data_IF_927010481595
#
_entry.id   IF_927010481595
#
_cell.length_a   1.000
_cell.length_b   1.000
_cell.length_c   1.000
_cell.angle_alpha   90.00
_cell.angle_beta   90.00
_cell.angle_gamma   90.00
#
_symmetry.space_group_name_H-M   'P 1'
#
loop_
_entity.id
_entity.type
_entity.pdbx_description
1 polymer ?
#
# COMPACT_ATOMS: atom_id res chain seq x y z
N UNK A 1 -12.65 9.28 17.34
CA UNK A 1 -14.13 9.11 17.41
C UNK A 1 -14.61 8.65 15.98
N UNK A 2 -14.17 8.63 15.02
CA UNK A 2 -14.78 8.21 13.48
C UNK A 2 -13.90 6.77 13.36
N UNK A 3 -13.93 5.96 14.25
CA UNK A 3 -12.91 4.64 13.96
C UNK A 3 -13.62 4.10 12.90
N UNK A 4 -12.78 3.73 11.75
CA UNK A 4 -13.33 2.72 10.18
C UNK A 4 -14.84 3.27 9.60
N UNK A 5 -14.73 4.72 9.90
CA UNK A 5 -16.16 4.96 9.71
C UNK A 5 -16.91 4.85 8.44
N UNK A 6 -15.82 4.74 7.37
CA UNK A 6 -15.62 4.69 5.34
C UNK A 6 -16.20 3.73 5.77
N UNK A 7 -15.66 2.69 6.04
CA UNK A 7 -15.72 1.30 5.78
C UNK A 7 -17.37 0.56 6.42
N UNK A 8 -17.51 1.49 7.77
CA UNK A 8 -18.84 0.68 8.07
C UNK A 8 -19.79 1.61 6.99
N UNK A 9 -19.39 3.08 6.71
CA UNK A 9 -21.00 3.84 5.57
C UNK A 9 -20.84 2.60 4.37
N UNK A 10 -20.04 2.29 3.70
CA UNK A 10 -19.99 1.50 2.52
C UNK A 10 -20.92 0.09 2.92
N UNK A 11 -20.29 -0.46 3.95
CA UNK A 11 -21.28 -1.72 4.82
C UNK A 11 -22.80 -1.74 4.81
N UNK A 12 -22.57 -0.48 5.28
CA UNK A 12 -24.43 -0.01 5.80
C UNK A 12 -25.00 0.27 4.28
N UNK A 13 -24.30 1.11 2.95
CA UNK A 13 -24.79 1.43 1.88
C UNK A 13 -24.99 0.18 1.54
N UNK A 14 -24.48 -0.99 1.35
CA UNK A 14 -24.44 -1.96 0.04
C UNK A 14 -25.75 -2.56 1.11
N UNK A 15 -25.57 -2.93 2.21
CA UNK A 15 -27.38 -3.29 2.76
C UNK A 15 -28.37 -2.69 2.38
N UNK A 16 -28.11 -1.52 2.73
CA UNK A 16 -29.31 -0.49 2.27
C UNK A 16 -29.84 -0.61 0.73
N UNK A 17 -28.75 -1.04 -0.26
CA UNK A 17 -29.09 -0.89 -1.50
C UNK A 17 -29.32 -2.53 -1.76
N UNK A 18 -29.49 -3.12 -0.71
CA UNK A 18 -30.68 -4.85 -0.97
C UNK A 18 -28.89 -5.79 -1.03
N UNK A 19 -27.83 -5.52 -1.01
CA UNK A 19 -26.69 -6.57 -1.02
C UNK A 19 -26.36 -7.54 0.57
N UNK A 20 -26.58 -8.48 0.02
CA UNK A 20 -26.64 -9.91 1.39
C UNK A 20 -24.82 -9.42 1.42
N UNK A 21 -24.52 -9.51 3.06
CA UNK A 21 -23.30 -9.63 3.43
C UNK A 21 -22.91 -11.32 3.05
N UNK A 22 -21.58 -11.22 2.59
CA UNK A 22 -20.87 -12.80 2.87
C UNK A 22 -19.78 -12.85 3.62
N UNK A 23 -19.24 -11.87 4.28
CA UNK A 23 -18.43 -12.13 5.53
C UNK A 23 -18.61 -10.67 6.33
N UNK A 24 -18.27 -10.42 7.46
CA UNK A 24 -18.13 -9.64 8.45
C UNK A 24 -17.30 -8.28 8.20
N UNK A 25 -17.48 -7.44 8.25
CA UNK A 25 -16.27 -5.95 8.17
C UNK A 25 -15.72 -6.28 9.80
N UNK A 26 -14.14 -6.27 9.19
CA UNK A 26 -13.66 -6.30 10.42
C UNK A 26 -13.00 -4.61 10.19
N UNK A 27 -12.78 -4.08 11.65
CA UNK A 27 -12.40 -2.93 11.95
C UNK A 27 -11.19 -3.24 13.02
N UNK A 28 -10.03 -3.09 12.31
CA UNK A 28 -8.60 -2.74 12.53
C UNK A 28 -8.19 -1.26 12.40
N UNK A 29 -6.95 -1.10 13.49
CA UNK A 29 -6.00 -0.21 14.03
C UNK A 29 -4.65 -0.64 13.70
N UNK A 30 -3.52 0.50 13.96
CA UNK A 30 -2.76 0.51 14.21
C UNK A 30 -1.59 -1.33 13.57
N UNK A 31 -2.06 -1.79 14.34
CA UNK A 31 -1.54 -3.22 14.02
C UNK A 31 -1.84 -4.38 13.49
N UNK A 32 -2.83 -3.77 11.79
CA UNK A 32 -3.86 -4.09 11.66
C UNK A 32 -2.94 -5.40 10.59
N UNK A 33 -1.79 -5.73 10.42
CA UNK A 33 -1.05 -6.23 9.22
C UNK A 33 -1.62 -7.78 9.60
N UNK A 34 -1.51 -8.49 10.55
CA UNK A 34 -1.74 -10.10 10.78
C UNK A 34 -3.52 -10.42 10.80
N UNK A 35 -3.93 -9.42 11.04
CA UNK A 35 -5.62 -9.53 11.72
C UNK A 35 -6.01 -9.48 9.83
N UNK A 36 -5.75 -8.29 9.17
CA UNK A 36 -6.17 -8.45 7.67
C UNK A 36 -5.43 -8.96 6.90
N UNK A 37 -4.57 -9.91 6.86
CA UNK A 37 -4.05 -10.74 6.48
C UNK A 37 -5.02 -11.87 6.89
N UNK A 38 -5.59 -12.80 7.47
CA UNK A 38 -6.43 -13.65 8.44
C UNK A 38 -7.87 -13.17 7.71
N UNK A 39 -8.29 -11.91 8.05
CA UNK A 39 -9.52 -11.45 7.47
C UNK A 39 -9.63 -11.47 5.83
N UNK A 40 -8.56 -11.10 5.29
CA UNK A 40 -8.57 -11.60 3.88
C UNK A 40 -8.90 -13.17 3.65
N UNK A 41 -8.13 -13.66 4.00
CA UNK A 41 -8.04 -15.19 3.96
C UNK A 41 -9.27 -15.88 3.95
N UNK A 42 -10.47 -15.56 4.91
CA UNK A 42 -11.46 -15.53 5.17
C UNK A 42 -12.49 -15.60 4.62
N UNK A 43 -12.66 -13.98 3.94
CA UNK A 43 -13.07 -13.34 2.94
C UNK A 43 -13.56 -13.95 1.88
N UNK A 44 -12.28 -14.56 1.05
CA UNK A 44 -11.70 -14.97 -0.13
C UNK A 44 -12.48 -16.40 -0.01
N UNK A 45 -12.37 -17.07 0.82
CA UNK A 45 -12.89 -18.54 1.34
C UNK A 45 -14.61 -18.72 1.15
N UNK A 46 -15.45 -17.08 2.23
CA UNK A 46 -16.33 -17.10 1.72
C UNK A 46 -17.16 -16.77 0.60
N UNK A 47 -16.48 -15.71 0.04
CA UNK A 47 -16.63 -15.40 -1.66
C UNK A 47 -16.78 -17.38 -2.33
N UNK A 48 -15.81 -17.85 -2.60
CA UNK A 48 -15.51 -18.85 -3.18
C UNK A 48 -16.61 -19.91 -2.94
N UNK A 49 -17.10 -19.72 -1.60
CA UNK A 49 -18.03 -20.89 -1.21
C UNK A 49 -19.29 -20.26 -1.81
N UNK A 50 -19.60 -19.26 -1.65
CA UNK A 50 -20.74 -18.60 -2.42
C UNK A 50 -21.03 -18.32 -3.73
N UNK A 51 -19.54 -18.42 -4.67
CA UNK A 51 -19.38 -18.72 -6.03
C UNK A 51 -20.09 -20.11 -6.37
N UNK A 52 -19.34 -20.83 -5.61
CA UNK A 52 -19.37 -22.88 -5.84
C UNK A 52 -21.39 -23.01 -5.79
N UNK A 53 -21.72 -22.37 -4.75
CA UNK A 53 -23.00 -22.42 -4.61
C UNK A 53 -23.79 -22.35 -5.79
N UNK A 54 -23.79 -21.19 -6.85
CA UNK A 54 -24.34 -20.39 -7.71
C UNK A 54 -23.86 -21.48 -9.05
N UNK A 55 -23.19 -22.33 -9.22
CA UNK A 55 -23.06 -23.14 -10.64
C UNK A 55 -22.36 -22.29 -11.22
N UNK A 56 -21.36 -20.99 -11.44
CA UNK A 56 -20.69 -20.24 -11.81
C UNK A 56 -18.78 -21.19 -12.24
N UNK A 57 -18.98 -22.42 -11.86
CA UNK A 57 -17.45 -22.61 -12.06
C UNK A 57 -16.46 -22.47 -12.87
N UNK A 58 -17.17 -22.46 -14.18
CA UNK A 58 -16.12 -22.18 -15.05
C UNK A 58 -15.87 -20.67 -15.54
N UNK A 59 -16.54 -19.54 -14.71
CA UNK A 59 -16.42 -18.15 -14.87
C UNK A 59 -14.98 -17.74 -13.96
N UNK A 60 -15.32 -18.50 -12.53
CA UNK A 60 -13.89 -18.51 -11.64
C UNK A 60 -12.43 -18.88 -11.94
N UNK A 61 -12.69 -19.70 -12.88
CA UNK A 61 -11.04 -19.93 -13.73
C UNK A 61 -10.62 -18.93 -14.28
N UNK A 62 -11.35 -18.33 -15.36
CA UNK A 62 -11.06 -17.21 -16.05
C UNK A 62 -10.45 -16.06 -15.26
N UNK A 63 -10.99 -15.39 -14.43
CA UNK A 63 -10.90 -14.41 -13.35
C UNK A 63 -9.81 -14.90 -12.75
N UNK A 64 -8.98 -16.23 -12.23
CA UNK A 64 -7.96 -16.40 -11.80
C UNK A 64 -6.94 -16.38 -12.16
N UNK A 65 -6.71 -16.72 -13.44
CA UNK A 65 -5.76 -16.75 -14.51
C UNK A 65 -5.28 -15.11 -15.18
N UNK A 66 -6.55 -13.95 -14.71
CA UNK A 66 -6.32 -12.76 -15.58
C UNK A 66 -5.54 -12.07 -14.20
N UNK A 67 -6.36 -12.17 -12.78
CA UNK A 67 -5.37 -11.69 -11.73
C UNK A 67 -4.04 -11.81 -11.46
N UNK A 68 -4.01 -13.56 -11.77
CA UNK A 68 -2.42 -13.90 -11.20
C UNK A 68 -1.31 -13.05 -12.82
N UNK A 69 -2.12 -12.72 -14.28
CA UNK A 69 -1.29 -12.20 -15.21
C UNK A 69 -1.22 -10.76 -14.60
N UNK A 70 -2.27 -10.05 -13.92
CA UNK A 70 -2.60 -8.30 -13.70
C UNK A 70 -1.61 -8.37 -12.41
N UNK A 71 -1.09 -8.97 -11.28
CA UNK A 71 -0.22 -8.45 -10.31
C UNK A 71 1.30 -8.83 -10.70
N UNK A 72 2.20 -7.91 -11.04
CA UNK A 72 3.61 -8.41 -11.65
C UNK A 72 3.61 -7.81 -10.09
N UNK A 73 4.19 -9.36 -9.86
CA UNK A 73 4.56 -9.45 -7.99
C UNK A 73 6.00 -8.71 -8.53
N UNK A 74 6.34 -7.87 -8.13
CA UNK A 74 7.88 -7.40 -7.55
C UNK A 74 8.00 -7.78 -6.10
N UNK A 75 9.38 -8.53 -6.20
CA UNK A 75 9.65 -8.69 -4.67
C UNK A 75 9.90 -7.09 -3.80
N UNK A 76 9.54 -6.41 -3.86
CA UNK A 76 9.87 -5.08 -3.56
C UNK A 76 8.73 -4.33 -3.16
N UNK A 77 8.56 -4.28 -2.14
CA UNK A 77 7.05 -3.01 -1.64
C UNK A 77 7.55 -2.70 -0.35
N UNK A 78 6.35 -2.30 -0.04
CA UNK A 78 7.02 -0.74 1.19
C UNK A 78 8.08 -1.84 2.75
N UNK A 79 8.04 -3.23 2.51
CA UNK A 79 8.44 -3.68 3.76
C UNK A 79 9.92 -4.09 3.44
N UNK A 80 9.72 -4.08 2.00
CA UNK A 80 10.95 -4.55 1.71
C UNK A 80 11.45 -3.79 0.40
N UNK A 81 11.78 -2.57 0.64
CA UNK A 81 12.11 -1.39 -1.12
C UNK A 81 13.45 -1.56 -1.56
N UNK A 82 13.40 -1.53 -2.87
CA UNK A 82 14.17 -1.59 -3.76
C UNK A 82 15.27 -0.32 -3.22
N UNK A 83 16.16 -1.14 -3.07
CA UNK A 83 17.44 0.12 -2.83
C UNK A 83 17.99 0.92 -4.54
N UNK A 84 17.24 1.83 -5.17
CA UNK A 84 16.94 2.15 -6.69
C UNK A 84 18.47 3.66 -6.66
N UNK A 85 19.36 2.92 -7.50
CA UNK A 85 20.19 4.42 -7.62
C UNK A 85 19.63 5.48 -8.13
N UNK A 86 19.53 6.74 -7.26
CA UNK A 86 19.29 8.17 -8.12
C UNK A 86 20.31 8.50 -9.41
N UNK A 87 19.69 9.12 -10.31
CA UNK A 87 20.20 8.87 -11.81
C UNK A 87 20.06 10.10 -11.92
N UNK A 88 19.16 11.34 -11.57
CA UNK A 88 19.47 12.49 -11.85
C UNK A 88 18.89 13.44 -10.59
N UNK A 89 19.25 14.34 -10.53
CA UNK A 89 18.52 15.40 -9.49
C UNK A 89 18.90 16.88 -10.06
N UNK A 90 18.00 17.03 -10.39
CA UNK A 90 17.79 18.44 -11.74
C UNK A 90 16.81 19.72 -10.17
N UNK A 91 17.33 20.74 -10.29
CA UNK A 91 16.47 21.91 -10.02
C UNK A 91 15.73 22.59 -11.12
N UNK A 92 14.28 22.52 -11.23
CA UNK A 92 13.76 23.02 -12.54
C UNK A 92 13.11 24.14 -12.03
N UNK A 93 13.67 25.08 -11.52
CA UNK A 93 13.09 26.61 -10.77
C UNK A 93 14.12 27.11 -11.28
N UNK A 94 13.83 28.58 -11.49
CA UNK A 94 14.88 29.56 -11.45
C UNK A 94 15.16 30.27 -10.53
N UNK A 95 17.03 30.79 -10.73
CA UNK A 95 18.21 30.80 -9.89
C UNK A 95 17.11 31.66 -8.44
N UNK A 96 16.29 32.38 -8.81
CA UNK A 96 16.03 33.64 -7.91
C UNK A 96 14.72 33.08 -7.39
N UNK A 97 13.90 31.44 -7.83
CA UNK A 97 12.90 31.02 -7.28
C UNK A 97 13.10 30.43 -5.75
N UNK A 98 12.02 31.39 -4.46
CA UNK A 98 12.24 30.68 -3.41
C UNK A 98 11.65 29.62 -2.88
N UNK A 99 11.18 28.82 -3.95
CA UNK A 99 11.26 27.41 -4.14
C UNK A 99 12.22 26.63 -4.77
N UNK A 100 12.48 25.21 -4.12
CA UNK A 100 13.27 24.42 -4.57
C UNK A 100 12.19 23.52 -5.24
N UNK A 101 12.05 23.35 -6.40
CA UNK A 101 11.69 22.05 -7.36
C UNK A 101 12.25 21.07 -8.16
N UNK A 102 12.14 19.80 -8.20
CA UNK A 102 13.50 19.26 -8.67
C UNK A 102 12.58 18.34 -9.55
N UNK A 103 14.01 17.99 -10.23
CA UNK A 103 13.14 16.56 -11.58
C UNK A 103 14.20 15.47 -10.87
N UNK A 104 13.85 14.31 -10.58
CA UNK A 104 14.33 13.15 -9.77
C UNK A 104 13.98 12.00 -10.89
N UNK A 105 15.33 11.23 -11.62
CA UNK A 105 15.33 9.99 -11.94
C UNK A 105 16.04 9.04 -10.75
N UNK A 106 15.04 8.17 -11.04
CA UNK A 106 15.18 6.94 -10.05
C UNK A 106 15.86 5.24 -11.47
N UNK A 107 16.72 4.87 -10.96
CA UNK A 107 16.96 4.22 -12.03
C UNK A 107 16.59 2.40 -11.46
N UNK A 108 15.58 1.92 -12.32
CA UNK A 108 14.76 0.62 -11.60
C UNK A 108 15.39 -0.72 -12.64
N UNK A 109 16.36 -0.55 -13.15
CA UNK A 109 17.13 -1.51 -14.13
C UNK A 109 17.34 -2.80 -13.15
N UNK A 110 17.24 -3.80 -13.55
CA UNK A 110 17.26 -5.20 -12.49
C UNK A 110 16.62 -5.40 -11.39
N UNK A 111 15.43 -4.65 -10.84
CA UNK A 111 14.21 -4.64 -10.52
C UNK A 111 13.45 -5.80 -10.39
N UNK A 112 12.65 -5.82 -11.60
CA UNK A 112 11.84 -6.54 -12.06
C UNK A 112 10.56 -5.38 -11.71
N UNK A 113 10.59 -4.05 -10.95
CA UNK A 113 9.66 -3.48 -10.79
C UNK A 113 8.73 -2.59 -12.19
N UNK A 114 7.53 -3.37 -12.31
CA UNK A 114 6.89 -2.46 -13.72
C UNK A 114 5.69 -1.15 -12.94
N UNK A 115 5.52 -0.36 -13.62
CA UNK A 115 4.45 0.89 -13.14
C UNK A 115 3.51 1.25 -14.35
N UNK A 116 3.08 2.11 -14.26
CA UNK A 116 1.87 3.09 -15.41
C UNK A 116 1.93 4.37 -14.85
N UNK A 117 1.59 5.16 -16.25
CA UNK A 117 1.42 6.62 -15.54
C UNK A 117 0.41 6.65 -14.65
N UNK A 118 0.84 7.13 -13.46
CA UNK A 118 -0.38 7.49 -12.59
C UNK A 118 -0.36 6.63 -11.25
N UNK A 119 0.70 5.40 -11.36
CA UNK A 119 1.06 4.84 -9.99
C UNK A 119 1.63 5.79 -8.67
N UNK A 120 1.69 5.50 -7.86
CA UNK A 120 2.27 6.12 -6.95
C UNK A 120 3.68 5.53 -6.71
N UNK A 121 5.12 6.29 -5.98
CA UNK A 121 5.88 5.76 -5.37
C UNK A 121 6.11 6.10 -4.38
N UNK A 122 6.45 4.87 -3.89
CA UNK A 122 7.04 5.37 -2.36
C UNK A 122 8.36 5.06 -1.78
N UNK A 123 9.02 6.21 -1.57
CA UNK A 123 10.19 6.35 -0.76
C UNK A 123 10.29 6.47 0.86
N UNK A 124 11.47 5.52 0.85
CA UNK A 124 12.27 5.51 2.30
C UNK A 124 12.82 7.00 2.13
N UNK A 125 13.26 7.31 3.31
CA UNK A 125 14.20 8.51 4.03
C UNK A 125 14.59 8.06 5.08
N UNK A 126 15.99 8.58 5.25
CA UNK A 126 16.22 8.88 6.44
C UNK A 126 16.15 10.38 6.92
N UNK A 127 15.78 10.40 8.33
CA UNK A 127 15.89 12.15 9.34
C UNK A 127 16.93 12.20 8.94
N UNK A 128 17.08 13.88 8.98
CA UNK A 128 18.75 14.45 8.72
C UNK A 128 19.33 14.26 10.54
N UNK A 129 20.67 14.24 10.30
CA UNK A 129 21.26 13.23 11.06
C UNK A 129 21.82 14.77 12.14
N UNK A 130 21.55 15.71 12.10
CA UNK A 130 21.87 16.80 12.92
C UNK A 130 20.64 16.79 13.72
N UNK A 131 19.89 17.04 12.94
CA UNK A 131 18.17 17.08 14.18
C UNK A 131 17.41 16.18 14.89
N UNK A 132 18.20 14.80 14.51
CA UNK A 132 18.50 13.09 15.27
C UNK A 132 19.30 13.60 16.42
N UNK A 133 20.76 14.25 16.23
CA UNK A 133 21.44 14.17 17.34
C UNK A 133 20.82 15.50 18.59
N UNK A 134 20.18 16.44 17.80
CA UNK A 134 19.92 17.57 18.78
C UNK A 134 18.31 17.07 19.45
N UNK A 135 17.54 16.44 18.61
CA UNK A 135 16.49 15.47 19.79
C UNK A 135 17.08 14.49 20.90
N UNK A 136 17.96 13.75 20.23
CA UNK A 136 18.67 12.27 21.42
C UNK A 136 19.13 13.50 22.90
N UNK A 137 19.58 14.51 22.21
CA UNK A 137 20.56 15.37 23.08
C UNK A 137 19.72 16.06 24.50
N UNK A 138 18.62 16.40 23.92
CA UNK A 138 17.49 17.45 24.39
C UNK A 138 16.72 16.50 25.18
N UNK A 139 16.68 14.92 24.91
CA UNK A 139 15.98 13.75 25.61
C UNK A 139 16.66 13.33 26.41
N UNK A 140 18.12 13.34 26.23
CA UNK A 140 19.37 12.74 27.35
C UNK A 140 19.59 11.44 26.91
N UNK A 141 18.74 10.87 25.61
CA UNK A 141 18.89 9.47 25.06
C UNK A 141 19.80 9.09 24.15
N UNK A 142 20.90 7.94 24.14
CA UNK A 142 22.22 7.63 23.27
C UNK A 142 21.56 7.23 21.73
N UNK A 143 20.38 6.10 21.89
CA UNK A 143 20.04 6.30 20.53
C UNK A 143 20.63 4.54 20.16
N UNK A 144 21.29 3.95 20.89
CA UNK A 144 21.28 2.57 20.98
C UNK A 144 20.46 1.72 21.45
N UNK A 145 19.19 2.19 21.84
CA UNK A 145 18.47 1.14 23.10
C UNK A 145 17.52 0.42 22.25
#
# INVERSE_FOLDING_TARGET
>A
EFFCQTGKDFDGFFAKAGADRIHDLASLDVDYQEAAKAWGEQAVKAIATTLSAGGAASAATSLAGAVQSAVGHSQYHKENPFPARLSLNQKVTGRDSTKDIRHIEINLEESGITYQPGDALGIWFDNDAGLVDEVLALTGLAGDE
#
